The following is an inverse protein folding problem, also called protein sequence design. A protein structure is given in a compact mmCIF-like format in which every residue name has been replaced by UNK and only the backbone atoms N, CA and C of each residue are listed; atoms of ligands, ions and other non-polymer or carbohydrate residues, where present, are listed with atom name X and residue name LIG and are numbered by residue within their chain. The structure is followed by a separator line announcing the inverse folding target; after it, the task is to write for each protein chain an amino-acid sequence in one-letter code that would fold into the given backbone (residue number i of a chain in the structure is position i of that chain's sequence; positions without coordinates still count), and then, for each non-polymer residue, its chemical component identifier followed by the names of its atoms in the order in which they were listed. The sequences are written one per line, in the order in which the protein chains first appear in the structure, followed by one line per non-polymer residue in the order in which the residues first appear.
data_IF_609322135533
#
_entry.id   IF_609322135533
#
_cell.length_a   1.000
_cell.length_b   1.000
_cell.length_c   1.000
_cell.angle_alpha   90.00
_cell.angle_beta   90.00
_cell.angle_gamma   90.00
#
_symmetry.space_group_name_H-M   'P 1'
#
loop_
_entity.id
_entity.type
_entity.pdbx_description
1 polymer ?
#
# COMPACT_ATOMS: atom_id res chain seq x y z
N UNK A 1 -71.05 -0.22 -14.97
CA UNK A 1 -71.25 -0.63 -13.38
C UNK A 1 -69.76 -1.31 -13.36
N UNK A 2 -69.49 -0.32 -12.23
CA UNK A 2 -67.86 -0.65 -12.04
C UNK A 2 -68.06 -1.57 -11.02
N UNK A 3 -67.13 -3.10 -10.73
CA UNK A 3 -67.35 -3.31 -9.33
C UNK A 3 -65.55 -2.90 -8.96
N UNK A 4 -65.38 -2.65 -7.64
CA UNK A 4 -63.97 -2.25 -6.94
C UNK A 4 -64.65 -3.55 -6.01
N UNK A 5 -63.21 -4.67 -6.93
CA UNK A 5 -62.66 -5.46 -5.41
C UNK A 5 -61.73 -5.04 -4.89
N UNK A 6 -61.99 -4.68 -3.40
CA UNK A 6 -60.59 -4.68 -2.10
C UNK A 6 -59.84 -6.18 -1.82
N UNK A 7 -58.67 -5.62 -2.01
CA UNK A 7 -57.78 -6.76 -1.74
C UNK A 7 -57.24 -6.85 -0.09
N UNK A 8 -57.43 -7.09 0.44
CA UNK A 8 -56.73 -7.19 2.04
C UNK A 8 -55.44 -7.82 1.95
N UNK A 9 -54.13 -6.76 2.18
CA UNK A 9 -53.31 -7.31 2.30
C UNK A 9 -52.82 -7.77 3.89
N UNK A 10 -52.92 -9.15 4.23
CA UNK A 10 -52.83 -8.98 5.36
C UNK A 10 -50.82 -9.41 5.73
N UNK A 11 -50.40 -8.50 6.38
CA UNK A 11 -49.44 -8.49 6.87
C UNK A 11 -48.98 -9.14 7.77
N UNK A 12 -48.09 -10.49 7.79
CA UNK A 12 -47.36 -11.05 9.15
C UNK A 12 -46.51 -10.24 9.99
N UNK A 13 -46.82 -10.37 10.95
CA UNK A 13 -45.69 -9.62 11.71
C UNK A 13 -44.31 -9.87 11.40
N UNK A 14 -43.67 -9.09 11.03
CA UNK A 14 -42.18 -8.91 11.64
C UNK A 14 -41.68 -9.38 12.43
N UNK A 15 -41.07 -10.92 12.62
CA UNK A 15 -39.88 -11.59 13.76
C UNK A 15 -38.49 -10.00 13.74
N UNK A 16 -38.71 -8.98 14.44
CA UNK A 16 -37.65 -8.49 14.81
C UNK A 16 -36.75 -8.95 15.74
N UNK A 17 -35.74 -10.06 15.57
CA UNK A 17 -34.80 -10.20 16.50
C UNK A 17 -33.93 -9.22 17.12
N UNK A 18 -34.51 -8.51 18.00
CA UNK A 18 -34.21 -7.95 19.29
C UNK A 18 -32.43 -8.57 19.90
N UNK A 19 -31.31 -8.04 19.43
CA UNK A 19 -29.60 -7.97 19.55
C UNK A 19 -29.89 -8.11 21.09
N UNK A 20 -29.30 -8.61 21.74
CA UNK A 20 -28.70 -8.79 22.89
C UNK A 20 -28.25 -7.38 23.53
N UNK A 21 -28.59 -7.05 24.79
CA UNK A 21 -27.57 -6.08 25.15
C UNK A 21 -25.38 -6.59 25.37
N UNK A 22 -24.70 -5.27 24.99
CA UNK A 22 -23.63 -5.54 24.73
C UNK A 22 -23.43 -5.63 26.59
N UNK A 23 -22.14 -6.57 26.65
CA UNK A 23 -21.58 -6.63 28.14
C UNK A 23 -20.06 -5.95 28.00
N UNK A 24 -19.33 -5.51 28.77
CA UNK A 24 -18.09 -5.40 28.83
C UNK A 24 -17.15 -6.51 28.17
N UNK A 25 -16.85 -7.05 27.80
CA UNK A 25 -16.84 -8.26 27.28
C UNK A 25 -16.65 -8.58 25.75
N UNK A 26 -17.75 -7.54 25.15
CA UNK A 26 -18.36 -7.92 23.94
C UNK A 26 -17.26 -6.72 23.80
N UNK A 27 -16.56 -5.87 23.53
CA UNK A 27 -15.79 -4.70 23.10
C UNK A 27 -14.71 -5.05 22.76
N UNK A 28 -13.42 -4.17 21.91
CA UNK A 28 -12.51 -4.45 21.79
C UNK A 28 -12.02 -2.70 21.60
N UNK A 29 -10.77 -2.60 21.83
CA UNK A 29 -10.57 -1.32 21.37
C UNK A 29 -9.79 -0.93 20.35
N UNK A 30 -10.65 0.05 19.50
CA UNK A 30 -10.29 0.64 18.42
C UNK A 30 -9.93 1.89 18.52
N UNK A 31 -8.47 2.85 17.78
CA UNK A 31 -8.34 3.79 17.25
C UNK A 31 -9.54 4.74 16.02
N UNK A 32 -9.89 5.77 16.36
CA UNK A 32 -10.40 6.38 15.19
C UNK A 32 -10.10 7.09 13.96
N UNK A 33 -10.07 7.49 13.07
CA UNK A 33 -9.67 8.67 11.92
C UNK A 33 -9.15 9.58 12.98
N UNK A 34 -7.83 9.99 11.84
CA UNK A 34 -7.11 11.14 12.33
C UNK A 34 -8.24 12.10 12.67
N UNK A 35 -8.06 13.01 13.45
CA UNK A 35 -8.68 14.48 13.12
C UNK A 35 -7.77 15.78 12.43
N UNK A 36 -8.23 16.98 12.51
CA UNK A 36 -7.45 18.14 11.94
C UNK A 36 -6.28 18.43 13.15
N UNK A 37 -6.29 17.91 14.15
CA UNK A 37 -5.15 18.63 14.81
C UNK A 37 -4.63 17.06 15.27
N UNK A 38 -4.64 16.23 14.36
CA UNK A 38 -3.05 15.37 14.37
C UNK A 38 -3.43 14.24 15.37
N UNK A 39 -4.37 13.98 16.15
CA UNK A 39 -4.32 13.21 16.99
C UNK A 39 -5.70 11.97 16.64
N UNK A 40 -6.23 10.98 17.50
CA UNK A 40 -7.55 10.14 17.27
C UNK A 40 -7.28 9.80 18.86
N UNK A 41 -8.85 9.43 18.68
CA UNK A 41 -9.88 8.76 20.02
C UNK A 41 -9.72 7.28 20.26
N UNK A 42 -9.35 6.87 20.89
CA UNK A 42 -9.44 5.32 21.88
C UNK A 42 -10.79 5.05 22.36
N UNK A 43 -11.52 4.11 21.27
CA UNK A 43 -13.11 3.74 21.20
C UNK A 43 -13.15 2.34 21.20
N UNK A 44 -14.34 2.08 22.55
CA UNK A 44 -14.76 0.73 22.42
C UNK A 44 -15.84 -0.19 21.16
N UNK A 45 -15.77 -0.66 20.50
CA UNK A 45 -16.10 -0.85 19.55
C UNK A 45 -16.66 -2.33 19.56
N UNK A 46 -17.86 -3.34 19.25
CA UNK A 46 -18.29 -4.47 19.46
C UNK A 46 -17.17 -5.33 18.11
N UNK A 47 -16.91 -6.44 19.08
CA UNK A 47 -16.04 -7.46 18.70
C UNK A 47 -16.84 -8.01 17.01
N UNK A 48 -18.05 -7.94 16.98
CA UNK A 48 -18.40 -8.12 15.78
C UNK A 48 -19.85 -7.39 15.46
N UNK A 49 -20.00 -7.25 13.93
CA UNK A 49 -21.36 -6.27 14.03
C UNK A 49 -22.41 -7.23 13.94
N UNK A 50 -23.53 -7.00 14.31
CA UNK A 50 -25.02 -7.26 14.38
C UNK A 50 -24.97 -8.29 15.98
N UNK A 51 -23.77 -7.92 16.69
CA UNK A 51 -23.77 -8.90 17.71
C UNK A 51 -24.30 -9.09 19.04
N UNK A 52 -24.18 -7.69 19.52
CA UNK A 52 -25.11 -7.09 20.98
C UNK A 52 -25.02 -5.77 20.31
N UNK A 53 -26.18 -5.13 20.71
CA UNK A 53 -26.82 -3.72 20.84
C UNK A 53 -27.10 -3.23 21.87
N UNK A 54 -26.77 -1.62 22.12
CA UNK A 54 -27.10 -1.01 23.06
C UNK A 54 -25.91 -1.11 23.87
N UNK A 55 -25.68 -1.12 25.19
CA UNK A 55 -24.83 -0.95 26.80
C UNK A 55 -24.03 0.16 26.74
N UNK A 56 -22.77 0.13 28.12
CA UNK A 56 -22.41 1.35 28.23
C UNK A 56 -21.14 0.92 28.33
N UNK A 57 -20.08 1.43 26.99
CA UNK A 57 -19.16 1.31 26.67
C UNK A 57 -18.32 2.20 27.22
N UNK A 58 -16.83 2.23 28.02
CA UNK A 58 -16.20 2.89 28.63
C UNK A 58 -15.89 4.16 27.52
N UNK A 59 -15.92 5.81 27.86
CA UNK A 59 -15.54 6.83 27.84
C UNK A 59 -14.68 6.62 26.48
N UNK A 60 -14.94 7.19 25.43
CA UNK A 60 -13.63 7.43 24.52
C UNK A 60 -12.58 8.49 25.18
N UNK A 61 -11.30 8.09 24.90
CA UNK A 61 -10.33 8.44 25.80
C UNK A 61 -9.31 9.37 24.34
N UNK A 62 -8.37 10.11 24.95
CA UNK A 62 -7.33 10.56 23.98
C UNK A 62 -6.47 9.36 23.68
N UNK A 63 -6.23 9.09 21.83
CA UNK A 63 -5.42 8.06 21.99
C UNK A 63 -3.79 8.45 21.85
N UNK A 64 -2.56 8.09 21.22
CA UNK A 64 -1.94 8.21 20.59
C UNK A 64 -1.71 9.09 19.08
N UNK A 65 -1.21 10.09 19.10
CA UNK A 65 -0.86 10.79 17.85
C UNK A 65 -0.78 9.94 16.76
N UNK A 66 -1.05 10.26 15.48
CA UNK A 66 -1.55 9.53 14.24
C UNK A 66 0.20 9.77 13.30
N UNK A 67 1.46 10.38 13.78
CA UNK A 67 2.34 9.87 13.66
C UNK A 67 2.99 9.13 14.97
N UNK A 68 2.61 8.72 15.52
CA UNK A 68 2.91 7.60 16.55
C UNK A 68 3.06 6.19 16.29
N UNK A 69 3.92 5.27 15.88
CA UNK A 69 4.72 4.32 15.97
C UNK A 69 5.54 3.58 16.69
N UNK A 70 5.02 2.18 16.33
CA UNK A 70 6.00 1.33 17.78
C UNK A 70 7.37 1.03 16.59
N UNK A 71 8.79 0.34 17.60
CA UNK A 71 10.01 0.15 16.72
C UNK A 71 9.75 -1.04 15.93
N UNK A 72 10.38 -1.31 15.19
CA UNK A 72 10.73 -2.68 14.64
C UNK A 72 10.42 -3.76 15.59
N UNK A 73 10.04 -4.92 15.89
CA UNK A 73 9.80 -6.32 16.88
C UNK A 73 8.75 -5.66 17.92
N UNK A 74 7.91 -4.55 17.43
CA UNK A 74 7.61 -3.98 18.64
C UNK A 74 5.63 -4.01 18.08
N UNK A 75 4.98 -4.32 19.08
CA UNK A 75 3.15 -3.53 18.96
C UNK A 75 2.72 -3.19 19.71
N UNK A 76 1.74 -2.14 19.38
CA UNK A 76 1.04 -1.63 19.77
C UNK A 76 -0.21 -1.77 20.98
N UNK A 77 0.07 -1.76 22.93
CA UNK A 77 -1.34 -2.64 23.57
C UNK A 77 -1.79 -1.42 23.61
N UNK A 78 -3.20 -1.73 22.38
CA UNK A 78 -4.08 -0.88 22.09
C UNK A 78 -5.27 -1.44 23.41
N UNK A 79 -5.26 -2.68 23.60
CA UNK A 79 -5.85 -2.67 24.85
C UNK A 79 -5.69 -2.92 26.10
N UNK A 80 -4.50 -2.54 26.61
CA UNK A 80 -3.83 -2.05 27.91
C UNK A 80 -3.42 -0.56 28.14
N UNK A 81 -2.14 -0.21 28.49
CA UNK A 81 -1.80 0.61 28.64
C UNK A 81 -1.30 1.85 27.47
N UNK A 82 -1.61 0.99 25.96
CA UNK A 82 -0.98 1.83 24.60
C UNK A 82 0.35 2.27 24.79
N UNK A 83 1.19 1.41 25.36
CA UNK A 83 2.71 1.00 25.46
C UNK A 83 3.14 0.27 24.10
N UNK A 84 4.35 0.33 23.75
CA UNK A 84 4.95 -0.30 22.70
C UNK A 84 5.47 -1.66 23.82
N UNK A 85 5.08 -2.51 23.14
CA UNK A 85 5.68 -4.17 23.71
C UNK A 85 5.92 -4.93 22.86
N UNK A 86 7.52 -5.31 23.42
CA UNK A 86 7.73 -6.65 22.31
C UNK A 86 7.05 -7.60 21.72
N UNK A 87 7.23 -8.20 20.43
CA UNK A 87 6.84 -9.47 19.43
C UNK A 87 7.19 -10.09 20.89
N UNK A 88 5.94 -11.30 20.76
CA UNK A 88 6.36 -12.75 21.10
C UNK A 88 7.10 -13.56 20.26
N UNK A 89 8.05 -14.32 21.59
CA UNK A 89 9.15 -15.52 20.01
C UNK A 89 7.85 -16.10 19.04
N UNK A 90 8.17 -15.43 17.92
CA UNK A 90 7.61 -16.73 16.42
C UNK A 90 7.17 -15.91 15.98
N UNK A 91 7.06 -14.32 16.49
CA UNK A 91 5.99 -13.40 15.54
C UNK A 91 7.17 -11.76 15.25
N UNK A 92 6.63 -11.49 14.23
CA UNK A 92 7.86 -9.78 14.16
C UNK A 92 6.90 -8.92 13.78
N UNK A 93 7.26 -7.65 13.91
CA UNK A 93 6.59 -6.49 13.75
C UNK A 93 7.54 -5.46 12.83
N UNK A 94 7.51 -4.90 11.49
CA UNK A 94 7.74 -4.05 10.68
C UNK A 94 7.92 -2.91 11.48
N UNK A 95 6.71 -2.51 12.95
CA UNK A 95 6.66 -1.15 13.13
C UNK A 95 5.85 -0.57 12.12
N UNK A 96 6.35 0.60 11.63
CA UNK A 96 5.48 1.36 10.33
C UNK A 96 5.88 0.91 8.82
N UNK A 97 7.14 -0.08 9.07
CA UNK A 97 7.35 -0.43 7.57
C UNK A 97 6.39 -1.21 6.90
N UNK A 98 6.38 -0.77 5.51
CA UNK A 98 5.46 -1.78 4.72
C UNK A 98 6.24 -3.01 4.14
N UNK A 99 6.26 -4.29 3.77
CA UNK A 99 6.85 -5.48 2.88
C UNK A 99 6.23 -5.75 2.10
N UNK A 100 6.59 -6.08 1.05
CA UNK A 100 5.93 -7.02 -0.23
C UNK A 100 6.89 -7.86 -0.51
N UNK A 101 6.40 -8.75 -0.02
CA UNK A 101 6.66 -10.67 -0.35
C UNK A 101 6.06 -10.94 -1.26
N UNK A 102 4.68 -11.01 -1.31
CA UNK A 102 3.66 -11.29 -2.47
C UNK A 102 3.70 -10.44 -3.20
N UNK A 103 3.91 -11.13 -4.81
CA UNK A 103 3.91 -10.52 -6.01
C UNK A 103 2.89 -11.16 -6.94
N UNK A 104 1.55 -12.50 -6.35
CA UNK A 104 0.39 -12.66 -7.27
C UNK A 104 -0.16 -11.68 -8.22
N UNK A 105 0.15 -10.93 -7.89
CA UNK A 105 -0.57 -9.13 -8.76
C UNK A 105 0.14 -8.47 -8.12
N UNK A 106 0.05 -7.14 -8.82
CA UNK A 106 0.56 -5.48 -8.22
C UNK A 106 0.13 -5.12 -7.74
N UNK A 107 0.44 -5.05 -6.38
CA UNK A 107 0.25 -4.10 -5.49
C UNK A 107 -0.73 -2.92 -5.79
N UNK A 108 -1.55 -2.32 -5.06
CA UNK A 108 -2.36 -0.77 -4.76
C UNK A 108 -0.76 0.46 -4.65
N UNK A 109 -1.00 1.03 -5.48
CA UNK A 109 -0.18 2.24 -5.33
C UNK A 109 1.24 1.99 -6.55
N UNK A 110 1.29 0.73 -6.82
CA UNK A 110 2.35 0.68 -7.74
C UNK A 110 1.70 0.55 -9.58
N UNK A 111 2.53 1.26 -10.20
CA UNK A 111 2.15 1.34 -11.49
C UNK A 111 3.47 0.86 -12.56
N UNK A 112 3.13 -0.31 -13.46
CA UNK A 112 3.58 -0.57 -14.29
C UNK A 112 3.77 0.10 -15.68
N UNK A 113 4.58 0.55 -16.56
CA UNK A 113 4.63 1.36 -17.74
C UNK A 113 5.72 0.19 -18.80
N UNK A 114 5.55 0.38 -19.87
CA UNK A 114 6.77 0.08 -20.82
C UNK A 114 6.58 0.96 -22.24
N UNK A 115 7.60 1.33 -22.23
CA UNK A 115 7.76 2.67 -23.93
C UNK A 115 9.06 2.11 -24.77
N UNK A 116 8.68 2.53 -26.01
CA UNK A 116 9.75 2.23 -26.93
C UNK A 116 10.81 3.13 -26.74
N UNK A 117 12.19 2.98 -26.71
CA UNK A 117 13.55 4.34 -26.97
C UNK A 117 13.24 4.90 -28.14
N UNK A 118 12.24 6.02 -28.03
CA UNK A 118 12.39 6.70 -29.27
C UNK A 118 13.36 7.68 -29.54
N UNK A 119 14.70 7.13 -30.04
CA UNK A 119 15.74 8.15 -30.30
C UNK A 119 15.09 8.72 -31.55
N UNK A 120 14.61 10.06 -31.18
CA UNK A 120 14.34 10.89 -32.28
C UNK A 120 15.14 11.13 -33.19
N UNK A 121 15.30 10.40 -34.49
CA UNK A 121 16.78 10.36 -35.31
C UNK A 121 16.31 11.67 -35.70
N UNK A 122 17.30 12.76 -35.21
CA UNK A 122 17.30 14.56 -35.65
C UNK A 122 18.01 14.42 -36.97
N UNK A 123 17.70 13.05 -38.54
CA UNK A 123 18.42 13.22 -39.44
C UNK A 123 17.22 13.14 -40.71
N UNK A 124 17.38 14.75 -41.08
CA UNK A 124 16.83 14.52 -42.52
C UNK A 124 16.54 13.57 -43.77
N UNK A 125 15.93 12.82 -43.56
CA UNK A 125 15.77 11.77 -44.75
C UNK A 125 14.06 11.20 -44.87
N UNK A 126 13.69 11.46 -46.01
CA UNK A 126 12.42 10.64 -46.37
C UNK A 126 12.25 8.94 -46.24
N UNK A 127 11.85 8.16 -45.58
CA UNK A 127 12.26 6.84 -45.30
C UNK A 127 11.32 6.42 -44.51
N UNK A 128 9.88 5.79 -45.25
CA UNK A 128 8.90 5.35 -44.68
C UNK A 128 9.82 3.94 -44.12
N UNK A 129 9.15 3.43 -42.75
CA UNK A 129 8.81 2.69 -41.69
C UNK A 129 9.25 3.02 -40.27
N UNK A 130 7.84 3.44 -39.41
CA UNK A 130 7.56 3.85 -38.67
C UNK A 130 7.20 2.36 -37.87
N UNK A 131 8.66 1.50 -37.57
CA UNK A 131 8.54 0.49 -36.74
C UNK A 131 8.16 0.82 -35.50
N UNK A 132 6.62 0.45 -35.16
CA UNK A 132 6.20 0.93 -33.72
C UNK A 132 6.64 -0.20 -32.96
N UNK A 133 7.89 -0.17 -32.55
CA UNK A 133 7.58 -1.32 -31.09
C UNK A 133 6.94 -1.56 -30.60
N UNK A 134 6.36 -2.65 -30.47
CA UNK A 134 4.93 -2.88 -29.56
C UNK A 134 5.34 -3.25 -28.20
N UNK A 135 5.78 -2.40 -27.30
CA UNK A 135 6.16 -2.69 -25.55
C UNK A 135 5.25 -2.56 -24.91
N UNK A 136 3.72 -3.34 -25.00
CA UNK A 136 3.22 -4.03 -24.45
C UNK A 136 3.00 -5.27 -23.54
N UNK A 137 4.20 -5.87 -23.91
CA UNK A 137 4.49 -6.86 -23.45
C UNK A 137 5.64 -6.52 -22.13
N UNK A 138 6.33 -5.98 -22.24
CA UNK A 138 7.74 -5.48 -21.88
C UNK A 138 7.59 -4.80 -20.54
N UNK A 139 6.33 -4.63 -19.89
CA UNK A 139 5.90 -3.92 -18.50
C UNK A 139 6.54 -4.94 -17.52
N UNK A 140 6.65 -4.45 -16.29
CA UNK A 140 6.77 -5.84 -15.10
C UNK A 140 5.92 -6.53 -14.96
N UNK A 141 6.00 -7.44 -14.70
CA UNK A 141 4.83 -8.73 -14.75
C UNK A 141 4.94 -9.52 -13.38
N UNK A 142 4.07 -10.04 -12.68
CA UNK A 142 3.95 -10.40 -11.52
C UNK A 142 4.27 -11.75 -11.51
N UNK A 143 5.20 -12.41 -10.83
CA UNK A 143 5.75 -14.12 -10.84
C UNK A 143 5.44 -14.58 -9.55
N UNK A 144 4.79 -14.33 -8.68
CA UNK A 144 3.97 -15.13 -7.48
C UNK A 144 5.19 -14.20 -6.25
N UNK A 145 6.46 -14.66 -6.51
CA UNK A 145 7.38 -13.98 -5.16
C UNK A 145 8.52 -12.48 -5.32
N UNK A 146 8.71 -12.69 -7.07
CA UNK A 146 9.18 -11.41 -7.85
C UNK A 146 8.13 -10.65 -8.91
N UNK A 147 8.69 -9.83 -9.26
CA UNK A 147 8.41 -9.17 -10.45
C UNK A 147 9.66 -9.63 -11.44
N UNK A 148 8.76 -9.87 -13.03
CA UNK A 148 10.00 -9.98 -13.94
C UNK A 148 9.96 -8.67 -15.24
N UNK A 149 10.74 -8.68 -15.40
CA UNK A 149 10.42 -8.20 -17.28
C UNK A 149 11.60 -8.62 -18.09
N UNK A 150 11.07 -8.52 -19.24
CA UNK A 150 11.48 -9.27 -20.13
C UNK A 150 12.37 -8.57 -20.92
N UNK A 151 13.88 -8.84 -21.15
CA UNK A 151 14.85 -7.84 -22.07
C UNK A 151 14.34 -7.48 -23.35
N UNK A 152 14.59 -6.30 -23.99
CA UNK A 152 14.17 -6.02 -24.94
C UNK A 152 14.48 -4.57 -25.58
N UNK A 153 14.09 -3.86 -26.43
CA UNK A 153 14.06 -2.78 -27.44
C UNK A 153 13.09 -1.59 -26.15
N UNK A 154 12.67 -1.93 -25.24
CA UNK A 154 11.87 -1.06 -24.85
C UNK A 154 12.41 -0.63 -22.86
N UNK A 155 12.03 0.42 -22.30
CA UNK A 155 11.87 0.72 -21.10
C UNK A 155 10.75 0.37 -20.51
N UNK A 156 11.34 -0.45 -19.38
CA UNK A 156 10.05 -0.84 -18.78
C UNK A 156 10.41 -0.16 -17.09
N UNK A 157 8.90 0.71 -16.72
CA UNK A 157 9.19 1.38 -15.69
C UNK A 157 8.20 0.94 -14.44
N UNK A 158 8.79 1.00 -13.14
CA UNK A 158 7.75 0.70 -11.88
C UNK A 158 7.93 1.82 -10.88
N UNK A 159 6.45 2.25 -11.00
CA UNK A 159 6.59 3.46 -10.47
C UNK A 159 5.73 3.09 -8.94
N UNK A 160 6.16 3.37 -7.90
CA UNK A 160 5.38 3.65 -6.30
C UNK A 160 4.98 4.90 -5.51
N UNK A 161 4.32 4.53 -5.54
CA UNK A 161 3.55 6.15 -4.77
C UNK A 161 3.05 6.25 -3.48
N UNK A 162 3.99 6.54 -2.46
CA UNK A 162 3.42 6.67 -0.75
C UNK A 162 3.56 8.11 -0.28
N UNK A 163 2.45 8.38 0.88
CA UNK A 163 2.41 9.28 1.53
C UNK A 163 2.87 8.67 2.56
N UNK A 164 3.91 9.82 3.32
CA UNK A 164 5.50 9.44 4.37
C UNK A 164 4.49 10.24 5.67
N UNK A 165 4.37 9.86 6.78
CA UNK A 165 3.80 10.21 7.65
C UNK A 165 5.16 10.62 8.56
N UNK A 166 6.47 9.97 8.40
CA UNK A 166 7.78 10.06 9.31
C UNK A 166 8.95 9.88 7.84
N UNK A 167 10.42 10.68 7.92
CA UNK A 167 11.32 10.12 7.27
C UNK A 167 11.45 8.55 7.49
N UNK A 168 12.10 7.81 6.33
CA UNK A 168 11.94 6.54 6.20
C UNK A 168 13.00 5.95 5.66
N UNK A 169 13.10 4.90 4.73
CA UNK A 169 13.85 4.29 3.76
C UNK A 169 13.40 3.55 2.97
N UNK A 170 12.99 3.24 1.84
CA UNK A 170 12.96 2.40 0.92
C UNK A 170 14.12 1.12 0.84
N UNK A 171 13.76 -0.22 0.38
CA UNK A 171 14.70 -1.24 0.57
C UNK A 171 14.34 -1.97 -0.72
N UNK A 172 15.01 -2.24 -1.48
CA UNK A 172 14.28 -3.66 -2.74
C UNK A 172 15.60 -4.20 -3.46
N UNK A 173 15.17 -5.17 -3.53
CA UNK A 173 16.63 -6.54 -4.33
C UNK A 173 16.12 -6.71 -5.66
N UNK A 174 17.09 -6.67 -6.13
CA UNK A 174 17.10 -7.07 -7.93
C UNK A 174 18.18 -8.00 -8.15
N UNK A 175 18.15 -8.93 -9.37
CA UNK A 175 19.12 -9.53 -10.20
C UNK A 175 18.70 -9.39 -11.32
N UNK A 176 19.76 -9.86 -11.69
CA UNK A 176 20.10 -9.55 -13.27
C UNK A 176 20.95 -11.20 -13.79
N UNK A 177 20.27 -11.89 -15.20
CA UNK A 177 21.43 -13.19 -15.40
C UNK A 177 22.43 -12.57 -15.98
N UNK A 178 23.62 -13.56 -15.80
CA UNK A 178 25.29 -13.32 -15.94
C UNK A 178 24.78 -12.78 -17.57
N UNK A 179 24.24 -13.60 -18.54
CA UNK A 179 24.53 -13.53 -19.89
C UNK A 179 23.86 -12.26 -20.39
N UNK A 180 23.03 -11.40 -19.62
CA UNK A 180 22.54 -9.84 -19.43
C UNK A 180 24.00 -9.21 -19.72
N UNK A 181 24.77 -9.10 -18.83
CA UNK A 181 25.82 -8.48 -18.98
C UNK A 181 26.47 -7.44 -19.71
N UNK A 182 26.29 -6.13 -19.38
CA UNK A 182 26.58 -4.78 -20.12
C UNK A 182 25.41 -4.68 -20.94
N UNK A 183 24.18 -5.26 -21.16
CA UNK A 183 23.30 -4.75 -22.42
C UNK A 183 21.48 -4.25 -21.25
N UNK A 184 21.89 -4.58 -19.82
CA UNK A 184 20.75 -4.02 -18.86
C UNK A 184 21.56 -2.64 -18.18
N UNK A 185 20.59 -1.35 -18.69
CA UNK A 185 20.73 -0.60 -17.47
C UNK A 185 19.34 -0.71 -16.46
N UNK A 186 19.47 -0.90 -15.11
CA UNK A 186 19.04 -0.42 -13.96
C UNK A 186 18.89 1.28 -13.57
N UNK A 187 18.01 1.42 -13.63
CA UNK A 187 17.80 3.33 -13.44
C UNK A 187 16.81 3.31 -11.87
N UNK A 188 17.24 3.83 -10.83
CA UNK A 188 16.47 4.19 -10.07
C UNK A 188 15.92 5.31 -9.74
N UNK A 189 14.71 6.18 -9.36
CA UNK A 189 15.06 7.60 -8.61
C UNK A 189 14.05 7.43 -7.80
N UNK A 190 14.29 8.39 -6.82
CA UNK A 190 13.43 8.87 -6.09
C UNK A 190 12.77 10.53 -5.86
N UNK A 191 11.42 10.57 -6.34
CA UNK A 191 10.65 11.95 -6.51
C UNK A 191 10.16 12.35 -5.30
N UNK A 192 9.90 13.72 -4.56
CA UNK A 192 9.40 13.96 -3.41
C UNK A 192 8.30 15.18 -4.68
N UNK A 193 7.27 15.44 -3.95
CA UNK A 193 6.50 16.27 -4.26
C UNK A 193 6.39 16.94 -5.15
N UNK A 194 8.14 17.81 -4.78
CA UNK A 194 8.24 18.89 -5.65
C UNK A 194 8.99 18.72 -7.07
N UNK A 195 9.02 17.21 -7.10
CA UNK A 195 10.10 16.80 -8.24
C UNK A 195 11.41 16.95 -8.59
N UNK A 196 11.93 17.22 -7.22
CA UNK A 196 13.27 17.02 -7.37
C UNK A 196 13.67 15.61 -7.04
N UNK A 197 15.08 15.09 -8.18
CA UNK A 197 14.94 13.72 -8.03
C UNK A 197 16.34 13.98 -7.17
N UNK A 198 16.17 13.22 -6.39
CA UNK A 198 17.85 13.54 -4.66
C UNK A 198 18.89 12.10 -5.06
N UNK A 199 17.79 10.96 -5.94
CA UNK A 199 19.13 10.24 -6.09
C UNK A 199 18.86 9.65 -7.31
N UNK A 200 20.05 9.67 -8.45
CA UNK A 200 20.12 9.20 -9.94
C UNK A 200 21.70 8.38 -9.72
N UNK A 201 21.08 7.09 -9.70
CA UNK A 201 22.02 6.28 -9.74
C UNK A 201 21.62 4.97 -10.68
N UNK A 202 22.31 5.37 -11.62
CA UNK A 202 22.38 4.33 -13.19
C UNK A 202 24.06 3.50 -12.73
N UNK A 203 23.73 2.37 -11.66
CA UNK A 203 25.15 1.67 -12.48
C UNK A 203 24.81 0.57 -13.35
N UNK A 204 26.38 0.08 -13.56
CA UNK A 204 26.21 -1.09 -14.70
C UNK A 204 26.14 -2.08 -13.51
N UNK A 205 25.02 -3.20 -13.40
CA UNK A 205 25.30 -3.82 -12.33
C UNK A 205 24.98 -5.38 -13.19
N UNK A 206 25.89 -6.50 -12.17
CA UNK A 206 26.26 -7.74 -12.57
C UNK A 206 25.39 -8.22 -11.30
N UNK A 207 25.19 -9.93 -11.04
CA UNK A 207 24.34 -10.18 -10.27
C UNK A 207 22.95 -9.97 -9.28
N UNK A 208 22.77 -10.30 -7.68
CA UNK A 208 22.01 -10.07 -6.95
C UNK A 208 22.68 -9.08 -6.06
N UNK A 209 21.75 -7.74 -5.97
CA UNK A 209 21.74 -6.63 -5.42
C UNK A 209 20.89 -5.81 -4.72
N UNK A 210 21.38 -5.43 -4.00
CA UNK A 210 20.34 -4.95 -2.62
C UNK A 210 20.48 -3.04 -2.45
N UNK A 211 19.86 -2.41 -2.58
CA UNK A 211 20.01 -1.46 -2.94
C UNK A 211 18.76 -0.32 -1.48
N UNK A 212 19.61 0.53 -0.94
CA UNK A 212 18.77 1.35 0.52
C UNK A 212 18.64 2.88 -0.12
N UNK A 213 18.10 3.05 -0.14
CA UNK A 213 17.31 4.69 -0.15
C UNK A 213 17.06 5.66 0.70
N UNK A 214 17.13 6.79 1.65
CA UNK A 214 16.92 7.59 2.79
C UNK A 214 15.71 8.46 2.01
N UNK A 215 14.81 8.16 2.40
CA UNK A 215 13.50 9.50 2.82
C UNK A 215 12.89 10.17 3.59
N UNK A 216 13.48 11.71 3.60
CA UNK A 216 13.88 12.93 4.25
C UNK A 216 12.47 13.78 4.29
N UNK A 217 12.84 14.43 5.50
CA UNK A 217 12.14 15.57 5.28
C UNK A 217 13.02 16.77 5.03
N UNK A 218 14.33 16.61 4.75
CA UNK A 218 15.80 17.52 4.28
C UNK A 218 15.88 17.65 2.49
N UNK A 219 14.90 18.43 2.23
CA UNK A 219 15.46 18.04 0.81
C UNK A 219 15.08 19.81 0.30
N UNK A 220 15.43 20.61 1.16
CA UNK A 220 15.52 22.29 0.65
C UNK A 220 17.24 22.66 1.38
N UNK A 221 17.66 22.93 0.72
CA UNK A 221 19.35 24.41 1.17
C UNK A 221 18.22 25.42 0.84
#
# INVERSE_FOLDING_TARGET
MLKLAFILFLFGPSFQQDLPTCQQGDYHFEYTECDSNGGRWRVQVPKKPNFCTGGAPHPAVRGKSCDFTCDKGQYLDISGDQECKHCQSGTFSLGDGIRFENWEKIPEGFTSTAESFRFRHFEMGEGEDEDTVNCSSNAFTAKGSYLSVTPGDCNAQLTYSVNLVKTGSVLFEFQYPEESEGSALFHFTIQNDQCESDLDHSHKISGHQKLKAELGERWCK
#
